data_IF_295766665970
#
_entry.id   IF_295766665970
#
_cell.length_a   1.000
_cell.length_b   1.000
_cell.length_c   1.000
_cell.angle_alpha   90.00
_cell.angle_beta   90.00
_cell.angle_gamma   90.00
#
_symmetry.space_group_name_H-M   'P 1'
#
loop_
_entity.id
_entity.type
_entity.pdbx_description
1 polymer ?
#
# COMPACT_ATOMS: atom_id res chain seq x y z
N UNK A 1 -21.20 11.88 8.74
CA UNK A 1 -20.72 10.98 8.11
C UNK A 1 -20.21 9.92 9.36
N UNK A 2 -20.71 8.61 9.55
CA UNK A 2 -20.52 7.31 10.16
C UNK A 2 -19.12 7.02 10.43
N UNK A 3 -18.53 6.77 11.59
CA UNK A 3 -17.10 6.26 12.47
C UNK A 3 -16.31 5.54 11.01
N UNK A 4 -17.52 4.60 10.88
CA UNK A 4 -16.81 3.38 10.08
C UNK A 4 -16.31 3.94 8.58
N UNK A 5 -17.67 5.14 7.90
CA UNK A 5 -17.77 5.40 6.63
C UNK A 5 -15.50 6.10 6.60
N UNK A 6 -16.13 6.75 7.66
CA UNK A 6 -14.82 7.63 7.87
C UNK A 6 -13.23 6.84 7.74
N UNK A 7 -13.22 5.77 8.64
CA UNK A 7 -12.09 4.82 8.47
C UNK A 7 -12.10 4.30 7.30
N UNK A 8 -13.37 4.16 6.35
CA UNK A 8 -13.05 3.37 4.75
C UNK A 8 -12.53 4.12 4.33
N UNK A 9 -12.86 5.34 4.69
CA UNK A 9 -11.92 6.36 3.36
C UNK A 9 -10.47 6.85 3.96
N UNK A 10 -10.24 6.84 4.90
CA UNK A 10 -9.14 7.16 5.69
C UNK A 10 -8.10 5.77 4.83
N UNK A 11 -8.78 4.61 5.51
CA UNK A 11 -7.70 3.54 4.66
C UNK A 11 -7.50 3.38 3.06
N UNK A 12 -9.14 3.21 2.74
CA UNK A 12 -8.53 4.05 1.26
C UNK A 12 -7.00 4.88 0.31
N UNK A 13 -7.62 5.90 1.00
CA UNK A 13 -6.44 7.27 1.06
C UNK A 13 -5.05 6.68 1.10
N UNK A 14 -4.70 6.06 2.30
CA UNK A 14 -3.41 5.47 2.78
C UNK A 14 -3.06 4.41 1.83
N UNK A 15 -4.20 3.56 1.53
CA UNK A 15 -3.70 2.93 0.53
C UNK A 15 -2.48 1.62 1.07
N UNK A 16 -1.97 1.72 2.63
CA UNK A 16 -1.41 0.34 3.13
C UNK A 16 -2.08 0.66 4.72
N UNK A 17 -1.66 0.20 5.60
CA UNK A 17 -2.02 -0.61 6.95
C UNK A 17 -1.77 0.74 7.50
N UNK A 18 -3.12 1.11 8.48
CA UNK A 18 -2.93 1.96 10.03
C UNK A 18 -3.20 1.18 10.53
N UNK A 19 -2.91 1.83 12.06
CA UNK A 19 -2.75 1.09 13.40
C UNK A 19 -4.29 1.37 14.03
N UNK A 20 -4.67 1.03 14.82
CA UNK A 20 -5.62 1.48 15.79
C UNK A 20 -5.53 2.58 16.36
N UNK A 21 -4.36 2.68 16.97
CA UNK A 21 -4.25 4.07 18.18
C UNK A 21 -3.73 5.10 16.72
N UNK A 22 -3.42 4.86 15.84
CA UNK A 22 -3.80 6.13 14.65
C UNK A 22 -4.70 6.67 14.08
N UNK A 23 -5.58 5.90 14.00
CA UNK A 23 -7.33 6.11 13.32
C UNK A 23 -7.28 6.51 15.12
N UNK A 24 -6.98 6.03 16.47
CA UNK A 24 -7.66 7.03 17.23
C UNK A 24 -7.53 8.41 17.24
N UNK A 25 -6.11 8.52 17.00
CA UNK A 25 -5.46 9.97 17.27
C UNK A 25 -6.11 10.71 16.06
N UNK A 26 -6.53 9.99 14.76
CA UNK A 26 -6.77 11.01 13.84
C UNK A 26 -7.99 11.38 13.99
N UNK A 27 -8.90 10.27 14.10
CA UNK A 27 -10.63 10.32 14.58
C UNK A 27 -10.70 11.66 15.66
N UNK A 28 -9.69 11.40 16.48
CA UNK A 28 -10.03 12.03 18.02
C UNK A 28 -11.16 11.14 18.86
N UNK A 29 -10.69 9.77 18.70
CA UNK A 29 -11.83 8.98 19.58
C UNK A 29 -11.06 7.91 20.39
N UNK A 30 -12.09 7.35 21.30
CA UNK A 30 -11.33 6.05 21.90
C UNK A 30 -11.03 4.81 21.25
N UNK A 31 -10.13 3.66 21.13
CA UNK A 31 -9.51 2.83 20.85
C UNK A 31 -11.27 1.72 20.69
N UNK A 32 -11.92 2.11 22.00
CA UNK A 32 -13.04 0.74 21.54
C UNK A 32 -14.01 1.43 20.79
N UNK A 33 -14.31 2.79 20.38
CA UNK A 33 -14.89 3.50 19.25
C UNK A 33 -14.32 2.99 18.31
N UNK A 34 -13.14 2.70 17.98
CA UNK A 34 -12.20 2.60 16.62
C UNK A 34 -12.87 0.83 16.41
N UNK A 35 -12.50 0.32 17.55
CA UNK A 35 -12.94 -1.33 17.53
C UNK A 35 -14.43 -1.56 17.14
N UNK A 36 -15.34 -0.85 18.04
CA UNK A 36 -16.36 -0.87 17.13
C UNK A 36 -17.25 -0.89 15.64
N UNK A 37 -16.46 0.72 15.57
CA UNK A 37 -16.26 0.61 13.99
C UNK A 37 -15.80 -0.24 12.92
N UNK A 38 -15.00 -0.52 13.39
CA UNK A 38 -14.38 -1.85 12.50
C UNK A 38 -15.05 -3.13 12.29
N UNK A 39 -15.64 -3.53 13.63
CA UNK A 39 -16.64 -4.57 13.50
C UNK A 39 -17.73 -4.28 12.70
N UNK A 40 -18.11 -3.08 12.48
CA UNK A 40 -19.46 -2.36 11.52
C UNK A 40 -19.14 -2.38 10.19
N UNK A 41 -17.81 -2.10 10.07
CA UNK A 41 -17.29 -1.56 8.48
C UNK A 41 -16.81 -3.61 7.95
N UNK A 42 -16.21 -4.51 8.99
CA UNK A 42 -16.43 -5.49 7.88
C UNK A 42 -17.57 -6.21 8.05
N UNK A 43 -18.94 -6.09 8.80
CA UNK A 43 -19.83 -6.64 8.47
C UNK A 43 -20.49 -5.72 6.87
N UNK A 44 -20.36 -4.97 6.86
CA UNK A 44 -20.77 -4.06 5.89
C UNK A 44 -20.19 -4.08 4.44
N UNK A 45 -18.74 -4.39 4.28
CA UNK A 45 -17.98 -5.26 3.36
C UNK A 45 -18.21 -6.62 3.07
N UNK A 46 -18.79 -7.39 4.19
CA UNK A 46 -19.57 -8.69 3.82
C UNK A 46 -20.06 -9.13 2.43
N UNK A 47 -19.69 -9.84 1.79
CA UNK A 47 -20.27 -9.75 0.42
C UNK A 47 -20.16 -9.11 -0.68
N UNK A 48 -18.72 -7.90 -0.81
CA UNK A 48 -18.36 -6.96 -1.26
C UNK A 48 -16.91 -7.40 -1.74
N UNK A 49 -16.41 -6.97 -3.23
CA UNK A 49 -15.15 -6.65 -3.33
C UNK A 49 -14.00 -6.80 -2.67
N UNK A 50 -14.04 -5.35 -1.66
CA UNK A 50 -13.27 -5.26 -0.97
C UNK A 50 -13.73 -6.18 0.90
N UNK A 51 -12.48 -6.33 1.46
CA UNK A 51 -12.54 -6.92 3.14
C UNK A 51 -11.30 -5.68 4.09
N UNK A 52 -12.15 -5.80 5.13
CA UNK A 52 -11.26 -5.76 6.04
C UNK A 52 -10.12 -6.59 6.18
N UNK A 53 -9.19 -6.38 6.46
CA UNK A 53 -7.74 -7.53 6.98
C UNK A 53 -7.31 -6.72 8.00
N UNK A 54 -7.21 -7.29 9.24
CA UNK A 54 -6.46 -7.04 10.63
C UNK A 54 -5.58 -8.00 10.65
N UNK A 55 -4.60 -7.09 11.20
CA UNK A 55 -3.33 -7.88 11.72
C UNK A 55 -2.51 -7.13 12.52
N UNK A 56 -2.48 -8.00 13.38
CA UNK A 56 -2.12 -7.09 15.41
C UNK A 56 -2.45 -6.54 15.22
N UNK A 57 -2.69 -4.93 15.72
CA UNK A 57 -2.96 -3.52 15.92
C UNK A 57 -2.95 -2.76 14.28
N UNK A 58 -3.51 -3.38 13.06
CA UNK A 58 -3.22 -2.99 12.28
C UNK A 58 -4.46 -3.19 11.59
N UNK A 59 -5.03 -2.10 10.75
CA UNK A 59 -5.99 -2.65 9.25
C UNK A 59 -5.67 -2.00 8.06
N UNK A 60 -5.90 -3.07 7.15
CA UNK A 60 -6.20 -2.43 5.65
C UNK A 60 -7.41 -3.01 4.88
N UNK A 61 -7.75 -2.00 4.24
CA UNK A 61 -8.82 -2.86 2.52
C UNK A 61 -7.71 -3.70 2.08
N UNK A 62 -8.22 -4.55 1.71
CA UNK A 62 -7.76 -5.61 0.91
C UNK A 62 -9.32 -6.15 0.10
N UNK A 63 -8.43 -6.91 -0.82
CA UNK A 63 -9.63 -7.88 -2.04
C UNK A 63 -10.06 -9.11 -1.67
N UNK A 64 -11.43 -8.59 -1.98
CA UNK A 64 -11.92 -10.49 -1.58
C UNK A 64 -10.96 -11.31 -2.47
N UNK A 65 -11.32 -12.79 -1.44
CA UNK A 65 -10.69 -14.32 -2.24
C UNK A 65 -11.13 -14.34 -3.11
N UNK A 66 -12.49 -14.37 -3.21
CA UNK A 66 -13.26 -14.23 -4.28
C UNK A 66 -12.48 -13.48 -5.60
N UNK A 67 -12.26 -12.79 -5.51
CA UNK A 67 -12.09 -12.21 -6.70
C UNK A 67 -10.02 -12.71 -7.17
N UNK A 68 -9.39 -13.31 -6.54
CA UNK A 68 -8.33 -13.74 -7.00
C UNK A 68 -7.78 -14.36 -8.46
N UNK A 69 -8.75 -14.98 -8.78
CA UNK A 69 -8.39 -15.39 -10.28
C UNK A 69 -7.98 -14.32 -11.52
N UNK A 70 -9.57 -13.46 -11.07
CA UNK A 70 -9.55 -12.34 -11.74
C UNK A 70 -8.54 -11.38 -11.41
N UNK A 71 -7.76 -11.01 -10.21
CA UNK A 71 -6.62 -10.01 -10.15
C UNK A 71 -5.20 -10.84 -10.49
N UNK A 72 -5.09 -12.11 -10.50
CA UNK A 72 -4.16 -13.01 -11.15
C UNK A 72 -3.86 -12.62 -12.57
N UNK A 73 -5.21 -12.78 -13.06
CA UNK A 73 -5.61 -12.55 -14.97
C UNK A 73 -4.93 -10.73 -15.27
N UNK A 74 -5.68 -10.33 -14.26
CA UNK A 74 -4.98 -8.32 -14.28
C UNK A 74 -3.78 -8.25 -14.72
N UNK A 75 -3.06 -8.79 -13.60
CA UNK A 75 -1.90 -8.54 -13.20
C UNK A 75 -0.69 -9.36 -14.09
N UNK A 76 -1.29 -10.57 -14.42
CA UNK A 76 -0.39 -10.95 -15.77
C UNK A 76 -0.56 -9.81 -17.00
N UNK A 77 -1.50 -9.76 -16.78
CA UNK A 77 -1.68 -8.68 -18.35
C UNK A 77 -0.74 -7.09 -17.70
N UNK A 78 -0.91 -6.80 -16.80
CA UNK A 78 -0.39 -5.61 -16.30
C UNK A 78 1.25 -5.41 -16.13
N UNK A 79 1.71 -6.65 -15.83
CA UNK A 79 3.66 -6.75 -15.88
C UNK A 79 4.01 -6.41 -17.53
N UNK A 80 2.82 -7.29 -18.68
CA UNK A 80 3.49 -6.78 -19.89
C UNK A 80 3.18 -5.63 -20.28
N UNK A 81 2.57 -4.29 -19.71
CA UNK A 81 1.91 -3.42 -19.94
C UNK A 81 3.10 -2.41 -19.76
N UNK A 82 3.42 -1.33 -21.11
CA UNK A 82 4.33 -0.16 -20.47
C UNK A 82 3.99 0.84 -18.89
N UNK A 83 4.86 0.65 -18.29
CA UNK A 83 4.49 2.04 -17.30
C UNK A 83 4.14 3.28 -17.79
N UNK A 84 3.49 3.81 -17.03
CA UNK A 84 3.06 5.51 -17.01
C UNK A 84 4.38 6.12 -17.30
N UNK A 85 4.43 7.15 -17.76
CA UNK A 85 5.23 8.46 -16.84
C UNK A 85 5.26 8.27 -15.55
N UNK A 86 4.28 8.65 -15.03
CA UNK A 86 4.24 8.83 -13.38
C UNK A 86 4.77 7.33 -12.52
N UNK A 87 4.48 5.92 -12.82
CA UNK A 87 4.65 4.89 -12.33
C UNK A 87 6.33 4.77 -12.93
N UNK A 88 6.93 5.44 -14.40
CA UNK A 88 8.16 4.95 -14.39
C UNK A 88 9.16 5.72 -13.37
N UNK A 89 8.58 7.05 -13.20
CA UNK A 89 9.56 8.11 -12.45
C UNK A 89 9.65 7.50 -11.33
N UNK A 90 8.61 6.92 -10.25
CA UNK A 90 8.66 6.40 -8.85
C UNK A 90 9.51 5.20 -9.09
N UNK A 91 9.36 4.14 -9.95
CA UNK A 91 9.84 3.13 -10.13
C UNK A 91 11.66 3.88 -9.87
N UNK A 92 11.81 4.70 -11.05
CA UNK A 92 13.39 4.61 -11.14
C UNK A 92 13.38 5.61 -9.68
N UNK A 93 13.18 6.31 -9.16
CA UNK A 93 13.51 6.69 -7.76
C UNK A 93 13.72 5.59 -6.45
N UNK A 94 13.12 4.57 -6.59
CA UNK A 94 13.05 3.25 -5.70
C UNK A 94 14.10 2.71 -6.26
N UNK A 95 14.36 2.46 -7.99
CA UNK A 95 16.02 1.55 -8.47
C UNK A 95 16.63 2.40 -8.10
N UNK A 96 17.03 3.74 -8.23
CA UNK A 96 17.94 4.61 -7.55
C UNK A 96 18.78 4.40 -5.97
N UNK A 97 17.73 4.64 -5.41
CA UNK A 97 17.76 4.58 -3.69
C UNK A 97 17.81 3.52 -3.40
N UNK A 98 18.64 3.16 -2.03
CA UNK A 98 18.64 1.42 -1.36
C UNK A 98 17.80 1.60 -0.55
N UNK A 99 16.65 1.51 -0.39
CA UNK A 99 15.24 1.45 0.31
C UNK A 99 15.01 3.00 0.45
N UNK A 100 13.57 3.23 -0.04
CA UNK A 100 13.21 4.64 0.20
C UNK A 100 11.88 4.65 0.67
N UNK A 101 11.60 5.83 1.73
CA UNK A 101 10.00 5.69 2.49
C UNK A 101 9.52 6.27 1.30
N UNK A 102 8.06 6.77 2.15
CA UNK A 102 6.73 7.14 0.66
C UNK A 102 7.44 8.64 0.74
N UNK A 103 7.71 8.89 2.06
CA UNK A 103 7.52 10.48 1.99
C UNK A 103 8.53 11.05 1.68
N UNK A 104 10.07 10.61 1.39
CA UNK A 104 10.99 10.79 0.30
C UNK A 104 10.80 10.96 -1.04
N UNK A 105 10.06 9.81 -1.28
CA UNK A 105 9.06 9.61 -2.69
C UNK A 105 8.48 10.92 -3.02
N UNK A 106 7.33 11.19 -2.32
CA UNK A 106 6.28 12.25 -2.32
C UNK A 106 7.32 13.59 -2.53
N UNK A 107 8.27 13.83 -2.02
CA UNK A 107 9.16 14.62 -1.65
C UNK A 107 9.97 15.01 -3.17
N UNK A 108 10.37 14.22 -3.62
CA UNK A 108 10.89 14.36 -4.92
C UNK A 108 10.22 14.40 -6.00
N UNK A 109 9.35 13.93 -5.96
CA UNK A 109 7.94 13.78 -7.05
C UNK A 109 7.66 15.39 -6.74
N UNK A 110 7.10 16.09 -5.73
CA UNK A 110 6.34 16.76 -5.62
C UNK A 110 5.10 16.84 -5.37
N UNK A 111 4.45 15.27 -5.10
CA UNK A 111 2.98 15.08 -5.28
C UNK A 111 2.79 13.53 -4.49
N UNK A 112 1.54 13.41 -4.08
CA UNK A 112 1.39 12.26 -3.15
C UNK A 112 1.87 11.21 -4.19
N UNK A 113 2.59 10.12 -3.55
CA UNK A 113 2.62 8.94 -4.62
C UNK A 113 1.99 7.66 -4.39
N UNK A 114 0.78 8.11 -3.09
CA UNK A 114 0.45 6.70 -2.50
C UNK A 114 -0.60 5.55 -3.98
N UNK A 115 -1.06 6.24 -4.44
CA UNK A 115 -1.21 5.47 -5.56
C UNK A 115 -0.65 4.82 -6.29
N UNK A 116 0.34 5.53 -6.71
CA UNK A 116 1.33 4.66 -7.93
C UNK A 116 2.08 3.56 -7.42
N UNK A 117 3.06 3.64 -5.52
CA UNK A 117 3.36 3.20 -4.76
C UNK A 117 2.35 1.78 -5.12
N UNK A 118 1.03 1.96 -4.31
CA UNK A 118 0.01 0.51 -4.50
C UNK A 118 0.37 -0.03 -5.72
N UNK A 119 -0.04 0.48 -6.60
CA UNK A 119 -0.23 0.14 -8.05
C UNK A 119 0.99 -0.75 -8.06
N UNK A 120 2.66 -0.13 -7.76
CA UNK A 120 4.15 -1.15 -8.43
C UNK A 120 3.79 -2.19 -7.46
N UNK A 121 3.52 -2.20 -6.08
CA UNK A 121 3.54 -3.01 -5.13
C UNK A 121 2.34 -4.11 -5.61
N UNK A 122 1.37 -4.12 -6.08
CA UNK A 122 0.22 -4.71 -6.82
C UNK A 122 1.14 -5.33 -8.29
N UNK A 123 1.40 -4.82 -9.02
CA UNK A 123 2.17 -5.45 -10.16
C UNK A 123 3.12 -6.69 -9.57
N UNK A 124 4.07 -6.33 -8.64
CA UNK A 124 4.91 -7.01 -8.02
C UNK A 124 6.50 -6.63 -8.53
N UNK A 125 6.51 -5.16 -8.67
CA UNK A 125 7.44 -4.27 -9.19
C UNK A 125 8.71 -4.01 -8.30
N UNK A 126 7.93 -3.63 -6.81
CA UNK A 126 8.35 -3.14 -5.56
C UNK A 126 8.07 -4.09 -4.47
N UNK A 127 8.46 -3.88 -3.66
CA UNK A 127 8.29 -4.64 -2.19
C UNK A 127 8.65 -3.36 -0.55
N UNK A 128 7.75 -3.92 0.35
CA UNK A 128 8.06 -3.23 1.27
C UNK A 128 8.84 -3.78 2.47
N UNK A 129 9.58 -3.07 2.99
CA UNK A 129 10.38 -3.91 3.61
C UNK A 129 10.70 -2.72 5.46
N UNK A 130 11.17 -3.52 6.33
CA UNK A 130 11.62 -2.48 7.48
C UNK A 130 12.80 -2.20 7.20
N UNK A 131 13.11 -0.87 8.01
CA UNK A 131 14.24 0.01 7.74
C UNK A 131 15.02 -0.66 8.70
N UNK A 132 15.92 -1.33 8.62
CA UNK A 132 16.74 -1.97 10.04
C UNK A 132 17.13 -0.40 10.62
N UNK A 133 17.39 0.50 10.33
CA UNK A 133 18.18 1.77 11.44
C UNK A 133 17.04 2.08 12.75
N UNK A 134 15.52 2.00 11.64
CA UNK A 134 14.59 2.61 12.09
C UNK A 134 13.35 1.63 12.36
N UNK A 135 13.26 0.46 12.86
CA UNK A 135 11.76 -0.58 12.97
C UNK A 135 10.81 -0.19 12.56
N UNK A 136 10.37 1.39 13.30
CA UNK A 136 9.33 2.34 13.07
C UNK A 136 9.06 2.56 11.15
N UNK A 137 10.09 2.82 10.60
CA UNK A 137 9.65 3.40 9.21
C UNK A 137 9.45 1.75 8.56
N UNK A 138 9.14 2.37 7.14
CA UNK A 138 9.17 1.33 6.38
C UNK A 138 9.48 1.53 5.01
N UNK A 139 10.37 1.04 4.16
CA UNK A 139 11.09 1.34 3.15
C UNK A 139 10.27 0.33 1.95
N UNK A 140 10.35 1.07 0.41
CA UNK A 140 10.60 0.42 -0.61
C UNK A 140 11.34 -0.13 -1.38
N UNK A 141 11.82 -1.21 -1.87
CA UNK A 141 12.79 -1.12 -2.67
C UNK A 141 12.47 -1.97 -3.97
N UNK A 142 12.80 -2.44 -4.90
CA UNK A 142 12.32 -3.50 -5.81
C UNK A 142 12.85 -4.84 -5.70
N UNK A 143 11.95 -5.30 -6.12
CA UNK A 143 11.85 -6.79 -6.27
C UNK A 143 12.88 -7.38 -7.09
N UNK A 144 13.48 -8.60 -6.75
CA UNK A 144 14.08 -9.03 -7.64
C UNK A 144 13.75 -9.47 -9.14
N UNK A 145 12.93 -9.74 -9.64
CA UNK A 145 11.95 -9.80 -10.97
C UNK A 145 12.43 -8.49 -11.49
N UNK A 146 12.32 -7.60 -11.39
CA UNK A 146 11.89 -5.92 -11.50
C UNK A 146 13.79 -6.03 -11.63
N UNK A 147 14.46 -5.84 -10.64
CA UNK A 147 15.89 -5.85 -10.94
C UNK A 147 16.42 -6.31 -12.17
N UNK A 148 15.94 -7.96 -12.27
CA UNK A 148 16.16 -8.59 -13.33
C UNK A 148 15.50 -8.52 -15.11
N UNK A 149 14.38 -7.91 -14.92
CA UNK A 149 14.09 -7.26 -16.34
C UNK A 149 14.45 -6.29 -16.43
N UNK A 150 14.88 -5.29 -15.65
CA UNK A 150 15.66 -4.20 -16.01
C UNK A 150 17.04 -4.10 -15.95
N UNK A 151 17.44 -5.38 -16.11
CA UNK A 151 19.31 -5.30 -16.32
C UNK A 151 19.60 -4.91 -15.36
N UNK A 152 19.18 -4.90 -13.92
CA UNK A 152 19.93 -4.13 -13.25
C UNK A 152 20.51 -4.98 -12.18
N UNK A 153 22.05 -5.34 -12.13
CA UNK A 153 22.52 -6.40 -11.26
C UNK A 153 22.73 -5.62 -9.73
N UNK A 154 22.43 -4.49 -9.50
CA UNK A 154 22.60 -3.67 -7.83
C UNK A 154 21.75 -2.52 -7.60
N UNK A 155 21.22 -1.92 -6.63
CA UNK A 155 20.80 -0.86 -6.63
C UNK A 155 21.54 0.10 -6.91
N UNK A 156 21.18 0.93 -6.84
CA UNK A 156 22.12 2.47 -7.45
C UNK A 156 23.09 2.38 -8.53
N UNK A 157 22.64 1.72 -9.47
CA UNK A 157 23.47 1.56 -11.02
C UNK A 157 22.90 2.67 -11.96
#
# INVERSE_FOLDING_TARGET
MELESKIEGLLFYKGEDISIKKLSELLKVGNLEIENALDKLELQLSSRGLVLVRKDDSVLLGISKELSPLIESIRKDEITRELSKASLETLSIILYKDGVARSEIDYIRGVNSSFIIRNLLVRGLIEKVVDEKDNRRMLYKPTFDTMSYMGVSSIGQ
#
